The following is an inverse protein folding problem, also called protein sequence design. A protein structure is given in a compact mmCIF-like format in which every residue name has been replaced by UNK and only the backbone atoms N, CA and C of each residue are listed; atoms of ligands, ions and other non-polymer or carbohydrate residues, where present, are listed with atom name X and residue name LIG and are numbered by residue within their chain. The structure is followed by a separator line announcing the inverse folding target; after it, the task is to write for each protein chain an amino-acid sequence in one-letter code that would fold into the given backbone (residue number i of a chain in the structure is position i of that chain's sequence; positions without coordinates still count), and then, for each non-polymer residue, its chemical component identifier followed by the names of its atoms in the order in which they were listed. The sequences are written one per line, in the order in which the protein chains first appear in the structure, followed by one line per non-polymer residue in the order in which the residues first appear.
data_IF_007620184214
#
_entry.id   IF_007620184214
#
_cell.length_a   1.000
_cell.length_b   1.000
_cell.length_c   1.000
_cell.angle_alpha   90.00
_cell.angle_beta   90.00
_cell.angle_gamma   90.00
#
_symmetry.space_group_name_H-M   'P 1'
#
loop_
_entity.id
_entity.type
_entity.pdbx_description
1 polymer ?
#
# COMPACT_ATOMS: atom_id res chain seq x y z
N UNK A 1 -8.99 -9.97 -18.83
CA UNK A 1 -7.29 -9.91 -18.82
C UNK A 1 -7.40 -8.81 -17.64
N UNK A 2 -7.43 -7.26 -17.72
CA UNK A 2 -6.98 -6.58 -16.49
C UNK A 2 -8.55 -6.12 -15.36
N UNK A 3 -9.48 -5.88 -16.43
CA UNK A 3 -10.56 -6.32 -15.10
C UNK A 3 -10.91 -7.52 -14.57
N UNK A 4 -10.90 -8.56 -15.05
CA UNK A 4 -10.59 -9.71 -14.21
C UNK A 4 -9.60 -9.73 -13.48
N UNK A 5 -8.30 -10.16 -13.72
CA UNK A 5 -7.47 -9.51 -12.67
C UNK A 5 -7.45 -8.93 -11.43
N UNK A 6 -8.57 -7.92 -11.75
CA UNK A 6 -8.63 -6.76 -10.63
C UNK A 6 -9.86 -7.64 -9.60
N UNK A 7 -10.46 -8.30 -10.63
CA UNK A 7 -11.67 -9.02 -9.48
C UNK A 7 -10.98 -10.20 -8.81
N UNK A 8 -10.00 -10.68 -9.35
CA UNK A 8 -9.28 -11.84 -8.54
C UNK A 8 -8.28 -11.50 -7.80
N UNK A 9 -7.34 -10.26 -8.01
CA UNK A 9 -6.90 -9.48 -6.81
C UNK A 9 -7.65 -9.32 -5.65
N UNK A 10 -8.98 -8.80 -5.19
CA UNK A 10 -9.90 -8.77 -4.66
C UNK A 10 -10.03 -9.67 -3.77
N UNK A 11 -10.58 -10.83 -4.89
CA UNK A 11 -11.10 -12.16 -4.26
C UNK A 11 -9.95 -12.99 -3.46
N UNK A 12 -9.12 -12.77 -4.34
CA UNK A 12 -7.99 -13.75 -3.05
C UNK A 12 -7.71 -12.43 -1.53
N UNK A 13 -8.06 -11.85 -1.49
CA UNK A 13 -7.71 -10.62 -0.40
C UNK A 13 -6.75 -10.00 -0.37
N UNK A 14 -5.76 -9.74 -1.38
CA UNK A 14 -4.72 -8.99 -1.75
C UNK A 14 -5.11 -7.50 -1.26
N UNK A 15 -6.12 -6.95 -1.03
CA UNK A 15 -6.47 -5.62 -0.85
C UNK A 15 -6.59 -5.44 0.81
N UNK A 16 -6.54 -6.71 1.38
CA UNK A 16 -6.92 -6.21 2.75
C UNK A 16 -5.58 -5.86 3.37
N UNK A 17 -4.21 -5.27 2.88
CA UNK A 17 -3.18 -4.60 3.01
C UNK A 17 -3.07 -3.68 1.44
N UNK A 18 -2.87 -3.95 0.69
CA UNK A 18 -2.80 -2.99 -0.61
C UNK A 18 -4.08 -2.57 -1.41
N UNK A 19 -4.75 -1.24 -0.47
CA UNK A 19 -6.11 -1.24 -0.49
C UNK A 19 -6.00 0.16 -1.62
N UNK A 20 -6.76 -0.27 -2.73
CA UNK A 20 -6.53 0.56 -3.93
C UNK A 20 -6.68 2.06 -3.46
N UNK A 21 -7.62 2.64 -2.42
CA UNK A 21 -8.29 3.93 -1.72
C UNK A 21 -7.93 3.89 0.00
N UNK A 22 -7.58 4.54 0.48
CA UNK A 22 -8.01 4.88 2.12
C UNK A 22 -8.98 6.17 1.70
N UNK A 23 -9.89 5.91 2.90
CA UNK A 23 -10.82 6.92 3.22
C UNK A 23 -10.64 7.91 4.16
N UNK A 24 -10.57 9.08 3.72
CA UNK A 24 -10.58 10.18 4.85
C UNK A 24 -11.56 10.97 5.32
N UNK A 25 -11.77 11.11 6.30
CA UNK A 25 -12.74 11.84 6.84
C UNK A 25 -12.67 13.83 7.03
N UNK A 26 -11.65 14.08 6.92
CA UNK A 26 -11.31 15.41 6.73
C UNK A 26 -9.62 15.84 6.03
N UNK A 27 -10.33 16.77 5.43
CA UNK A 27 -9.00 17.70 4.32
C UNK A 27 -8.06 18.55 5.79
N UNK A 28 -8.26 18.85 6.53
CA UNK A 28 -7.41 19.57 6.96
C UNK A 28 -6.20 18.62 8.37
N UNK A 29 -5.25 19.64 7.91
CA UNK A 29 -4.17 18.77 8.16
C UNK A 29 -3.95 20.10 9.57
N UNK A 30 -3.99 19.44 10.95
CA UNK A 30 -3.37 20.10 12.24
C UNK A 30 -1.84 19.89 12.72
N UNK A 31 -1.38 20.83 12.64
CA UNK A 31 0.06 21.03 13.29
C UNK A 31 -0.27 21.94 14.79
N UNK A 32 0.67 21.29 16.00
CA UNK A 32 0.53 19.82 16.31
C UNK A 32 -0.85 19.00 15.72
N UNK A 33 -0.55 18.05 15.37
CA UNK A 33 -1.62 16.77 15.25
C UNK A 33 -2.30 16.19 17.02
N UNK A 34 -3.65 15.60 16.18
CA UNK A 34 -4.52 14.70 17.75
C UNK A 34 -4.34 13.88 18.40
N UNK A 35 -3.09 13.37 17.43
CA UNK A 35 -2.24 12.02 18.13
C UNK A 35 -0.68 12.29 18.37
N UNK A 36 -0.16 13.29 18.38
CA UNK A 36 0.43 14.16 19.47
C UNK A 36 1.14 13.80 20.25
N UNK A 37 1.92 13.19 20.98
CA UNK A 37 2.17 12.62 22.48
C UNK A 37 3.51 13.60 22.90
N UNK A 38 3.40 12.47 24.48
CA UNK A 38 4.70 13.50 24.58
C UNK A 38 5.92 12.99 24.24
N UNK A 39 6.91 13.98 23.84
CA UNK A 39 8.36 14.04 23.52
C UNK A 39 8.18 14.67 21.98
N UNK A 40 6.82 14.94 21.21
CA UNK A 40 6.67 15.93 20.30
C UNK A 40 5.98 17.03 20.94
N UNK A 41 5.90 17.96 19.94
CA UNK A 41 4.90 19.31 20.33
C UNK A 41 3.50 18.88 19.95
N UNK A 42 3.01 19.34 21.16
CA UNK A 42 1.50 18.58 21.35
C UNK A 42 0.61 19.84 21.78
N UNK A 43 -0.63 19.79 20.99
CA UNK A 43 -2.22 20.64 20.64
C UNK A 43 -1.39 21.78 21.75
N UNK A 44 -1.28 21.35 23.61
CA UNK A 44 -1.50 22.30 24.67
C UNK A 44 -0.59 23.06 24.62
N UNK A 45 0.78 22.52 23.97
CA UNK A 45 1.81 23.06 24.09
C UNK A 45 1.93 24.60 23.41
N UNK A 46 1.10 24.93 22.31
CA UNK A 46 0.68 25.66 21.26
C UNK A 46 -0.81 26.69 21.71
N UNK A 47 -0.84 28.25 21.88
CA UNK A 47 -1.52 28.72 22.39
C UNK A 47 -2.64 28.74 20.33
N UNK A 48 -2.35 28.53 19.94
CA UNK A 48 -3.11 28.08 18.33
C UNK A 48 -2.35 27.16 17.40
N UNK A 49 -2.77 25.66 17.43
CA UNK A 49 -2.12 25.01 16.59
C UNK A 49 -2.27 25.34 14.67
N UNK A 50 -1.64 25.32 14.08
CA UNK A 50 -1.81 25.57 12.85
C UNK A 50 -2.45 24.54 12.16
N UNK A 51 -3.22 24.95 11.06
CA UNK A 51 -4.82 24.13 10.15
C UNK A 51 -4.57 24.59 8.76
N UNK A 52 -3.66 23.43 7.98
CA UNK A 52 -3.99 23.75 7.05
C UNK A 52 -5.00 23.06 6.21
N UNK A 53 -5.87 23.68 5.35
CA UNK A 53 -7.11 22.96 4.78
C UNK A 53 -6.80 22.51 3.28
N UNK A 54 -5.92 21.65 3.24
CA UNK A 54 -5.56 20.76 1.61
C UNK A 54 -7.31 21.02 0.92
N UNK A 55 -7.93 20.93 1.55
CA UNK A 55 -9.54 21.10 0.59
C UNK A 55 -9.69 22.33 -0.49
N UNK A 56 -8.70 23.01 -0.25
CA UNK A 56 -8.63 24.74 -1.14
C UNK A 56 -7.66 24.08 -2.17
N UNK A 57 -7.53 22.91 -2.37
CA UNK A 57 -6.28 22.61 -3.38
C UNK A 57 -7.03 22.38 -4.57
N UNK A 58 -6.79 22.64 -5.74
CA UNK A 58 -7.91 21.91 -6.95
C UNK A 58 -7.67 20.45 -6.66
N UNK A 59 -6.38 19.83 -6.85
CA UNK A 59 -6.30 18.50 -6.97
C UNK A 59 -7.32 17.65 -6.20
N UNK A 60 -7.30 18.49 -4.72
CA UNK A 60 -7.45 17.65 -3.73
C UNK A 60 -9.51 17.62 -3.62
N UNK A 61 -10.11 18.63 -4.40
CA UNK A 61 -11.13 18.64 -4.82
C UNK A 61 -11.91 17.92 -5.73
N UNK A 62 -10.73 17.17 -6.31
CA UNK A 62 -11.30 16.44 -7.71
C UNK A 62 -10.95 15.16 -7.39
N UNK A 63 -10.19 15.03 -5.86
CA UNK A 63 -10.34 13.60 -6.06
C UNK A 63 -12.21 12.79 -5.43
N UNK A 64 -12.08 11.36 -5.39
CA UNK A 64 -13.44 10.91 -5.18
C UNK A 64 -13.93 10.88 -3.97
N UNK A 65 -14.99 10.21 -3.96
CA UNK A 65 -15.92 10.31 -2.95
C UNK A 65 -16.40 9.60 -2.42
N UNK A 66 -16.55 8.67 -1.59
CA UNK A 66 -17.80 7.64 -1.27
C UNK A 66 -19.24 7.98 -1.06
N UNK A 67 -20.12 6.92 -0.35
CA UNK A 67 -21.29 7.32 -0.47
C UNK A 67 -21.44 7.81 1.11
N UNK A 68 -20.33 7.58 1.71
CA UNK A 68 -20.20 8.93 3.11
C UNK A 68 -19.44 9.95 3.27
N UNK A 69 -19.37 10.44 1.81
CA UNK A 69 -18.86 12.14 1.59
C UNK A 69 -17.23 11.85 2.16
N UNK A 70 -16.68 10.76 2.45
CA UNK A 70 -14.96 10.52 2.68
C UNK A 70 -14.50 10.49 1.38
N UNK A 71 -13.27 11.23 1.95
CA UNK A 71 -12.71 12.01 0.20
C UNK A 71 -11.27 10.11 0.28
N UNK A 72 -11.22 9.70 -0.71
CA UNK A 72 -11.17 8.50 -1.14
C UNK A 72 -9.47 8.40 -1.67
N UNK A 73 -8.42 8.50 -0.90
CA UNK A 73 -7.08 8.83 -1.31
C UNK A 73 -6.36 7.32 -2.01
N UNK A 74 -6.32 8.01 -3.44
CA UNK A 74 -5.52 6.54 -4.04
C UNK A 74 -4.11 6.36 -3.48
N UNK A 75 -4.14 5.24 -2.60
CA UNK A 75 -2.52 5.32 -2.11
C UNK A 75 -2.04 3.90 -2.63
N UNK A 76 -2.97 3.15 -2.82
CA UNK A 76 -3.09 1.73 -3.09
C UNK A 76 -1.66 1.13 -1.92
N UNK A 77 -2.51 0.92 -1.05
CA UNK A 77 -1.83 0.38 0.43
C UNK A 77 -2.54 1.14 1.49
N UNK A 78 -1.84 0.93 2.89
CA UNK A 78 -2.63 0.95 4.05
C UNK A 78 -1.92 1.57 5.54
N UNK A 79 -0.54 2.05 5.01
CA UNK A 79 0.33 2.75 5.90
C UNK A 79 0.40 1.86 7.03
N UNK A 80 0.26 0.78 7.08
CA UNK A 80 -0.01 -0.30 8.35
C UNK A 80 1.35 -1.49 8.11
N UNK A 81 2.34 -1.64 9.35
CA UNK A 81 3.26 -2.61 9.52
C UNK A 81 2.50 -3.68 9.63
N UNK A 82 2.84 -5.12 8.33
CA UNK A 82 2.77 -6.47 8.50
C UNK A 82 3.48 -7.44 8.35
N UNK A 83 3.27 -8.42 9.28
CA UNK A 83 4.20 -9.74 9.29
C UNK A 83 4.36 -10.04 7.68
N UNK A 84 5.40 -10.31 6.87
CA UNK A 84 5.41 -10.32 5.96
C UNK A 84 6.19 -12.07 5.20
N UNK A 85 6.78 -12.58 6.15
CA UNK A 85 7.24 -13.82 6.21
C UNK A 85 6.73 -14.58 7.75
N UNK A 86 7.27 -15.83 7.46
CA UNK A 86 7.06 -17.33 8.38
C UNK A 86 7.59 -18.49 8.49
N UNK A 87 7.50 -19.15 9.49
CA UNK A 87 8.39 -20.29 9.14
C UNK A 87 7.95 -21.77 7.72
N UNK A 88 7.00 -21.21 7.06
CA UNK A 88 6.60 -21.87 5.80
C UNK A 88 6.96 -21.08 4.68
N UNK A 89 7.21 -19.36 4.76
CA UNK A 89 7.22 -18.92 3.40
C UNK A 89 8.41 -17.44 4.26
N UNK A 90 9.87 -18.10 3.97
CA UNK A 90 10.72 -17.14 4.63
C UNK A 90 10.99 -15.69 3.87
N UNK A 91 10.90 -15.82 2.68
CA UNK A 91 11.51 -15.32 1.21
C UNK A 91 11.78 -14.00 1.40
N UNK A 92 10.84 -13.33 2.32
CA UNK A 92 10.77 -11.66 2.30
C UNK A 92 11.31 -11.97 4.20
N UNK A 93 11.61 -12.70 4.49
CA UNK A 93 12.07 -12.35 6.23
C UNK A 93 13.32 -12.56 6.60
N UNK A 94 14.60 -11.77 5.33
CA UNK A 94 15.93 -11.47 5.28
C UNK A 94 16.48 -10.57 5.44
N UNK A 95 16.01 -9.76 6.88
CA UNK A 95 16.69 -8.81 6.94
C UNK A 95 17.28 -8.92 8.44
N UNK A 96 18.71 -8.72 8.78
CA UNK A 96 19.58 -9.15 9.69
C UNK A 96 19.05 -8.24 10.39
N UNK A 97 18.67 -6.95 10.61
CA UNK A 97 19.06 -5.82 11.76
C UNK A 97 17.70 -5.55 12.00
N UNK A 98 17.05 -5.94 13.73
CA UNK A 98 15.70 -5.39 13.82
C UNK A 98 15.63 -3.71 13.85
N UNK A 99 15.03 -2.94 13.87
CA UNK A 99 14.46 -1.46 13.99
C UNK A 99 14.18 -1.39 15.54
N UNK A 100 14.32 -0.34 16.03
CA UNK A 100 13.78 -0.87 17.07
C UNK A 100 12.40 -0.87 17.37
N UNK A 101 12.00 -1.86 18.18
CA UNK A 101 10.40 -1.84 18.48
C UNK A 101 9.73 -2.60 17.09
N UNK A 102 10.55 -3.00 16.34
CA UNK A 102 10.07 -3.39 15.06
C UNK A 102 10.36 -4.67 14.21
N UNK A 103 9.93 -5.86 14.38
CA UNK A 103 10.63 -7.19 14.10
C UNK A 103 11.02 -7.25 12.85
N UNK A 104 12.23 -8.14 12.39
CA UNK A 104 13.03 -8.28 11.16
C UNK A 104 11.92 -8.66 9.94
N UNK A 105 11.24 -9.46 9.94
CA UNK A 105 9.84 -9.57 9.17
C UNK A 105 8.67 -8.39 9.14
N UNK A 106 8.53 -7.64 10.17
CA UNK A 106 7.54 -6.82 9.53
C UNK A 106 8.16 -5.69 9.20
N UNK A 107 7.16 -5.23 8.32
CA UNK A 107 7.48 -4.46 6.78
C UNK A 107 5.81 -3.22 6.96
N UNK A 108 6.29 -1.99 6.26
CA UNK A 108 4.85 -1.01 5.90
C UNK A 108 4.60 -2.01 4.44
N UNK A 109 3.34 -2.04 4.02
CA UNK A 109 2.50 -2.07 3.32
C UNK A 109 3.45 -1.48 1.80
N UNK A 110 3.86 -1.90 0.81
CA UNK A 110 4.09 -1.08 -0.31
C UNK A 110 3.26 -0.79 -1.25
N UNK A 111 3.37 0.37 -1.58
CA UNK A 111 2.26 0.92 -2.77
C UNK A 111 2.26 0.42 -3.77
N UNK A 112 1.14 -0.12 -4.32
CA UNK A 112 1.03 -0.36 -5.72
C UNK A 112 0.95 0.27 -6.99
N UNK A 113 0.73 1.95 -6.72
CA UNK A 113 0.65 2.37 -7.80
C UNK A 113 2.19 2.40 -8.61
N UNK A 114 2.33 2.07 -9.68
CA UNK A 114 3.48 1.92 -10.17
C UNK A 114 4.47 1.12 -10.11
N UNK A 115 3.83 -0.37 -9.06
CA UNK A 115 4.12 -1.86 -9.14
C UNK A 115 4.85 -2.13 -10.52
N UNK A 116 4.26 -1.86 -11.61
CA UNK A 116 4.62 -2.61 -12.89
C UNK A 116 6.14 -1.92 -13.27
N UNK A 117 6.12 -0.72 -13.24
CA UNK A 117 7.79 0.27 -13.61
C UNK A 117 9.01 -0.01 -12.16
N UNK A 118 8.78 -1.05 -11.31
CA UNK A 118 9.67 -0.66 -9.90
C UNK A 118 10.45 -2.02 -10.14
N UNK A 119 10.32 -2.84 -10.97
CA UNK A 119 11.35 -3.72 -10.74
C UNK A 119 12.51 -3.84 -10.24
N UNK A 120 13.59 -4.34 -9.94
CA UNK A 120 13.48 -5.66 -9.28
C UNK A 120 12.42 -5.84 -7.80
N UNK A 121 11.67 -6.38 -6.76
CA UNK A 121 10.95 -6.44 -6.16
C UNK A 121 11.19 -6.69 -4.42
N UNK A 122 10.47 -6.75 -3.95
CA UNK A 122 10.73 -7.45 -1.97
C UNK A 122 11.56 -6.12 -1.87
N UNK A 123 12.00 -6.07 -0.47
CA UNK A 123 12.76 -4.70 0.10
C UNK A 123 14.28 -4.97 -0.09
N UNK A 124 14.27 -5.66 -0.68
CA UNK A 124 15.90 -6.00 -1.07
C UNK A 124 16.15 -5.50 -3.01
N UNK A 125 14.95 -5.61 -2.96
CA UNK A 125 14.89 -5.47 -4.83
C UNK A 125 15.74 -6.73 -5.19
N UNK A 126 15.18 -8.22 -4.81
CA UNK A 126 15.97 -9.27 -5.66
C UNK A 126 15.07 -10.35 -6.05
N UNK A 127 13.77 -10.30 -6.10
CA UNK A 127 12.38 -11.09 -6.49
C UNK A 127 12.65 -10.41 -8.01
N UNK A 128 12.50 -10.98 -9.28
CA UNK A 128 13.13 -10.64 -10.63
C UNK A 128 11.14 -10.34 -11.20
N UNK A 129 10.26 -10.87 -10.78
CA UNK A 129 9.20 -10.85 -11.03
C UNK A 129 8.26 -10.88 -10.55
N UNK A 130 6.42 -9.85 -10.54
CA UNK A 130 6.01 -10.09 -9.62
C UNK A 130 4.66 -11.23 -9.26
N UNK A 131 5.31 -12.61 -10.31
CA UNK A 131 4.59 -13.62 -9.71
C UNK A 131 6.10 -14.34 -8.81
N UNK A 132 7.26 -13.96 -8.76
CA UNK A 132 7.94 -14.49 -7.85
C UNK A 132 7.63 -13.84 -6.53
N UNK A 133 7.51 -12.22 -6.20
CA UNK A 133 7.10 -11.43 -5.13
C UNK A 133 5.88 -11.95 -4.54
N UNK A 134 4.81 -12.34 -5.02
CA UNK A 134 3.83 -12.71 -5.10
C UNK A 134 3.67 -14.20 -3.88
N UNK A 135 4.74 -15.12 -4.57
CA UNK A 135 4.79 -16.52 -4.19
C UNK A 135 5.88 -16.40 -2.46
N UNK A 136 6.60 -14.97 -2.70
CA UNK A 136 7.57 -15.02 -1.43
C UNK A 136 6.69 -14.47 -0.14
N UNK A 137 5.14 -13.61 0.10
CA UNK A 137 4.32 -13.49 0.75
C UNK A 137 3.93 -14.25 1.53
N UNK A 138 4.84 -14.14 2.98
CA UNK A 138 4.55 -15.26 3.94
C UNK A 138 3.67 -14.66 4.94
N UNK A 139 3.48 -14.70 6.06
CA UNK A 139 3.04 -14.07 8.00
C UNK A 139 1.64 -14.02 7.45
N UNK A 140 1.11 -12.64 7.67
CA UNK A 140 -0.84 -12.34 7.28
C UNK A 140 -0.70 -12.08 6.01
N UNK A 141 0.24 -12.28 4.46
CA UNK A 141 -0.21 -12.53 3.59
C UNK A 141 -0.04 -13.80 2.98
N UNK A 142 0.45 -15.11 3.63
CA UNK A 142 0.29 -15.92 3.31
C UNK A 142 -0.65 -16.78 2.67
N UNK A 143 -2.06 -16.50 3.63
CA UNK A 143 -3.40 -16.64 2.83
C UNK A 143 -3.66 -16.27 1.51
N UNK A 144 -3.49 -15.20 1.27
CA UNK A 144 -3.68 -14.71 -0.24
C UNK A 144 -2.50 -15.08 -1.06
N UNK A 145 -1.46 -15.59 -0.63
CA UNK A 145 -0.26 -16.02 -1.16
C UNK A 145 -0.67 -17.55 -1.76
N UNK A 146 -1.55 -18.35 -0.58
CA UNK A 146 -1.91 -20.00 -0.70
C UNK A 146 -3.01 -19.89 -1.35
N UNK A 147 -3.76 -18.74 -1.67
CA UNK A 147 -4.75 -19.15 -2.97
C UNK A 147 -4.73 -18.83 -4.22
N UNK A 148 -3.26 -17.44 -4.02
CA UNK A 148 -2.63 -17.18 -5.81
C UNK A 148 -1.96 -18.51 -6.00
N UNK A 149 -1.74 -19.23 -5.33
CA UNK A 149 -0.44 -20.25 -5.74
C UNK A 149 -1.84 -21.62 -6.30
N UNK A 150 -2.87 -21.61 -5.72
CA UNK A 150 -3.97 -22.29 -5.63
C UNK A 150 -4.70 -22.15 -7.39
N UNK A 151 -4.45 -21.37 -7.84
CA UNK A 151 -5.25 -20.55 -9.28
C UNK A 151 -4.35 -21.88 -10.44
N UNK A 152 -5.59 -21.80 -11.35
CA UNK A 152 -4.54 -22.13 -12.34
C UNK A 152 -4.03 -21.21 -13.53
N UNK A 153 -2.82 -21.02 -14.60
CA UNK A 153 -2.12 -20.31 -15.24
C UNK A 153 -2.73 -19.20 -15.35
N UNK A 154 -4.29 -19.44 -15.83
CA UNK A 154 -4.91 -18.18 -16.91
C UNK A 154 -5.57 -17.17 -15.52
N UNK A 155 -5.93 -17.58 -14.62
CA UNK A 155 -6.06 -16.73 -13.44
C UNK A 155 -5.01 -15.83 -12.71
N UNK A 156 -3.81 -16.86 -12.66
CA UNK A 156 -2.90 -16.05 -12.51
C UNK A 156 -2.30 -14.71 -13.30
N UNK A 157 -2.35 -15.26 -14.83
CA UNK A 157 -1.86 -14.33 -15.74
C UNK A 157 -2.89 -13.12 -16.23
N UNK A 158 -4.03 -13.11 -15.26
CA UNK A 158 -4.94 -11.97 -15.72
C UNK A 158 -4.39 -11.25 -13.76
N UNK A 159 -4.35 -12.08 -12.77
CA UNK A 159 -3.60 -10.91 -12.18
C UNK A 159 -2.63 -10.33 -12.25
N UNK A 160 -1.92 -11.04 -13.02
CA UNK A 160 -0.41 -10.38 -13.23
C UNK A 160 -0.50 -9.36 -14.10
N UNK A 161 -1.41 -9.64 -15.51
CA UNK A 161 -1.78 -8.37 -16.62
C UNK A 161 -2.36 -7.23 -15.60
N UNK A 162 -3.16 -7.22 -14.53
CA UNK A 162 -3.84 -6.36 -13.93
C UNK A 162 -2.24 -5.54 -12.94
N UNK A 163 -1.90 -6.30 -12.26
CA UNK A 163 -0.64 -5.68 -12.03
C UNK A 163 0.01 -4.74 -12.94
N UNK A 164 0.64 -5.39 -14.13
CA UNK A 164 1.32 -4.69 -14.91
C UNK A 164 0.22 -3.26 -16.03
N UNK A 165 -0.97 -3.23 -15.51
CA UNK A 165 -1.24 -1.99 -15.78
C UNK A 165 -1.17 -0.60 -15.06
N UNK A 166 -0.61 -0.90 -13.67
CA UNK A 166 -0.06 -0.32 -12.58
C UNK A 166 1.02 0.59 -12.72
N UNK A 167 1.21 1.33 -13.71
CA UNK A 167 2.30 1.89 -14.75
C UNK A 167 2.64 3.37 -13.96
N UNK A 168 4.31 3.50 -13.96
CA UNK A 168 4.22 5.63 -13.59
C UNK A 168 4.47 5.89 -15.23
N UNK A 169 3.73 7.00 -14.92
CA UNK A 169 3.60 7.58 -16.40
C UNK A 169 4.66 8.49 -16.79
N UNK A 170 5.39 8.85 -17.50
CA UNK A 170 6.23 9.74 -17.59
C UNK A 170 5.37 10.77 -17.81
N UNK A 171 5.94 11.76 -17.27
CA UNK A 171 5.33 13.22 -16.69
C UNK A 171 5.44 13.64 -18.73
N UNK A 172 4.32 14.13 -18.80
CA UNK A 172 4.77 15.21 -20.18
C UNK A 172 5.38 16.11 -20.07
N UNK A 173 6.20 16.15 -20.99
CA UNK A 173 6.61 17.51 -20.47
C UNK A 173 5.32 18.93 -21.44
N UNK A 174 5.74 19.65 -20.12
CA UNK A 174 4.56 20.79 -20.21
C UNK A 174 4.98 21.45 -21.51
N UNK A 175 3.72 21.71 -22.80
CA UNK A 175 3.91 22.40 -23.84
C UNK A 175 2.98 23.94 -23.92
#
# INVERSE_FOLDING_TARGET
AAAAGRLTFEELGCHSCHRPALPLSSLRFADPGPLDMAGTLRRDDVATPAVYDLGLYEWAKALPRNDRGEVMVPLFGDLKRHVIADQQVAALGNELMAQRFVERNVFMTAELWGIASTSPYGHRNDLPTLDAVIRAHGGEGRAARDAYVALDAAARDELIAFLKTLVIEPKEAAR
#
